data_IF_465343595807
#
_entry.id   IF_465343595807
#
_cell.length_a   1.000
_cell.length_b   1.000
_cell.length_c   1.000
_cell.angle_alpha   90.00
_cell.angle_beta   90.00
_cell.angle_gamma   90.00
#
_symmetry.space_group_name_H-M   'P 1'
#
loop_
_entity.id
_entity.type
_entity.pdbx_description
1 polymer ?
#
# COMPACT_ATOMS: atom_id res chain seq x y z
N UNK A 1 -39.31 32.11 3.61
CA UNK A 1 -39.00 31.15 2.96
C UNK A 1 -37.43 30.50 2.76
N UNK A 2 -36.96 31.30 3.23
CA UNK A 2 -35.07 30.75 3.57
C UNK A 2 -34.80 29.96 4.65
N UNK A 3 -35.19 30.18 5.56
CA UNK A 3 -35.27 29.59 6.94
C UNK A 3 -35.68 27.94 6.64
N UNK A 4 -36.59 27.60 5.95
CA UNK A 4 -37.57 26.42 5.62
C UNK A 4 -36.50 25.29 4.81
N UNK A 5 -35.94 26.11 3.78
CA UNK A 5 -34.69 26.04 2.55
C UNK A 5 -33.75 25.57 3.45
N UNK A 6 -33.38 26.32 4.31
CA UNK A 6 -31.92 25.98 5.34
C UNK A 6 -32.44 24.86 5.93
N UNK A 7 -33.59 24.37 7.02
CA UNK A 7 -33.52 23.71 7.72
C UNK A 7 -33.64 22.19 6.57
N UNK A 8 -34.44 22.37 5.60
CA UNK A 8 -34.10 20.80 4.34
C UNK A 8 -33.18 20.41 4.40
N UNK A 9 -32.11 21.40 3.77
CA UNK A 9 -30.61 21.32 3.43
C UNK A 9 -29.67 20.89 4.50
N UNK A 10 -29.94 20.96 5.67
CA UNK A 10 -29.06 20.67 6.95
C UNK A 10 -29.66 19.24 7.40
N UNK A 11 -31.50 19.31 7.15
CA UNK A 11 -31.90 18.09 7.29
C UNK A 11 -31.25 16.22 6.72
N UNK A 12 -30.61 17.28 4.96
CA UNK A 12 -30.52 16.15 3.64
C UNK A 12 -29.23 15.99 4.15
N UNK A 13 -28.24 16.67 4.55
CA UNK A 13 -27.15 16.60 5.16
C UNK A 13 -26.94 15.64 6.00
N UNK A 14 -27.60 15.85 7.20
CA UNK A 14 -27.28 14.90 8.50
C UNK A 14 -27.89 13.05 8.10
N UNK A 15 -28.76 13.46 6.90
CA UNK A 15 -28.99 12.05 6.70
C UNK A 15 -28.46 11.26 5.62
N UNK A 16 -27.52 12.08 4.72
CA UNK A 16 -26.55 11.91 3.81
C UNK A 16 -25.09 11.73 5.27
N UNK A 17 -24.56 12.21 6.27
CA UNK A 17 -23.53 11.55 6.78
C UNK A 17 -24.16 10.01 7.60
N UNK A 18 -25.03 10.01 7.99
CA UNK A 18 -25.56 9.10 8.68
C UNK A 18 -25.58 7.98 7.86
N UNK A 19 -25.62 7.63 6.29
CA UNK A 19 -26.07 6.79 5.53
C UNK A 19 -24.50 6.53 4.81
N UNK A 20 -23.81 7.69 4.61
CA UNK A 20 -22.12 7.11 4.25
C UNK A 20 -21.61 7.04 5.48
N UNK A 21 -21.45 7.42 6.97
CA UNK A 21 -20.80 6.72 7.74
C UNK A 21 -20.94 5.42 8.06
N UNK A 22 -22.29 4.97 7.75
CA UNK A 22 -22.95 3.20 7.88
C UNK A 22 -22.18 2.70 6.95
N UNK A 23 -22.58 3.23 5.97
CA UNK A 23 -21.80 2.52 4.20
C UNK A 23 -20.23 2.57 5.02
N UNK A 24 -19.76 3.09 5.11
CA UNK A 24 -18.31 3.50 5.67
C UNK A 24 -17.66 2.37 6.71
N UNK A 25 -18.76 2.01 7.83
CA UNK A 25 -18.36 1.33 8.52
C UNK A 25 -19.00 0.01 8.27
N UNK A 26 -19.80 -0.56 7.70
CA UNK A 26 -19.91 -1.81 6.82
C UNK A 26 -18.96 -2.45 6.24
N UNK A 27 -18.54 -1.37 5.37
CA UNK A 27 -17.20 -1.50 4.58
C UNK A 27 -16.56 -2.03 5.16
N UNK A 28 -15.61 -0.95 6.37
CA UNK A 28 -14.69 -1.47 7.26
C UNK A 28 -14.44 -2.89 8.10
N UNK A 29 -16.67 -3.43 8.18
CA UNK A 29 -16.28 -4.20 8.64
C UNK A 29 -16.37 -6.01 8.02
N UNK A 30 -16.66 -6.02 6.83
CA UNK A 30 -16.70 -6.46 6.43
C UNK A 30 -15.32 -7.06 5.52
N UNK A 31 -14.03 -6.32 5.68
CA UNK A 31 -12.64 -6.50 4.80
C UNK A 31 -11.95 -7.29 6.12
N UNK A 32 -11.31 -7.91 4.98
CA UNK A 32 -10.31 -9.26 5.72
C UNK A 32 -9.56 -8.68 6.20
N UNK A 33 -8.98 -9.03 7.19
CA UNK A 33 -8.11 -8.66 7.97
C UNK A 33 -6.13 -9.54 7.03
N UNK A 34 -5.61 -7.90 7.30
CA UNK A 34 -4.49 -8.12 6.44
C UNK A 34 -3.71 -9.51 7.07
N UNK A 35 -3.13 -10.42 5.78
CA UNK A 35 -2.06 -11.47 6.26
C UNK A 35 -0.76 -11.31 5.56
N UNK A 36 0.48 -10.58 6.22
CA UNK A 36 1.65 -10.71 5.45
C UNK A 36 1.87 -11.38 4.39
N UNK A 37 1.74 -12.79 4.44
CA UNK A 37 1.82 -13.67 3.42
C UNK A 37 1.30 -13.80 2.69
N UNK A 38 0.13 -13.16 2.33
CA UNK A 38 -1.00 -12.90 0.90
C UNK A 38 0.11 -11.80 0.24
N UNK A 39 0.58 -11.09 1.11
CA UNK A 39 1.92 -9.71 0.26
C UNK A 39 3.29 -10.24 -0.26
N UNK A 40 3.62 -11.65 0.14
CA UNK A 40 4.70 -12.07 -0.63
C UNK A 40 4.84 -12.90 -1.38
N UNK A 41 5.42 -12.87 -2.16
CA UNK A 41 5.65 -13.63 -3.42
C UNK A 41 6.36 -14.59 -3.30
N UNK A 42 5.57 -15.98 -4.11
CA UNK A 42 6.70 -16.93 -3.75
C UNK A 42 8.07 -17.27 -4.25
N UNK A 43 8.75 -17.37 -3.45
CA UNK A 43 10.51 -17.47 -3.74
C UNK A 43 10.66 -18.51 -4.50
N UNK A 44 11.82 -18.97 -5.13
CA UNK A 44 12.61 -19.67 -5.97
C UNK A 44 13.03 -20.90 -4.55
N UNK A 45 12.64 -22.12 -4.69
CA UNK A 45 13.06 -23.22 -3.83
C UNK A 45 14.77 -24.00 -4.35
N UNK A 46 15.28 -23.98 -3.21
CA UNK A 46 16.61 -24.56 -3.44
C UNK A 46 16.85 -25.88 -3.19
N UNK A 47 17.17 -26.71 -3.85
CA UNK A 47 17.70 -28.30 -3.49
C UNK A 47 18.81 -28.27 -3.19
N UNK A 48 19.58 -29.15 -2.36
CA UNK A 48 20.54 -29.14 -1.53
C UNK A 48 20.93 -30.73 -1.32
N UNK A 49 22.56 -31.04 -1.17
CA UNK A 49 22.87 -31.96 -1.18
C UNK A 49 23.28 -32.42 0.32
N UNK A 50 23.64 -33.39 0.19
CA UNK A 50 23.80 -34.45 1.63
C UNK A 50 25.04 -33.53 2.49
N UNK A 51 25.81 -32.53 1.52
CA UNK A 51 27.04 -31.68 2.22
C UNK A 51 26.08 -30.36 1.84
N UNK A 52 25.02 -30.03 1.86
CA UNK A 52 25.04 -28.87 1.65
C UNK A 52 25.14 -27.90 0.51
N UNK A 53 25.79 -28.40 -0.67
CA UNK A 53 25.76 -27.70 -1.89
C UNK A 53 24.36 -27.97 -2.79
N UNK A 54 24.45 -26.70 -3.42
CA UNK A 54 23.17 -26.31 -4.21
C UNK A 54 23.20 -27.44 -5.16
N UNK A 55 22.22 -27.76 -5.53
CA UNK A 55 21.75 -29.12 -6.61
C UNK A 55 21.28 -28.53 -7.75
N UNK A 56 19.57 -27.22 -7.41
CA UNK A 56 19.06 -26.86 -8.51
C UNK A 56 18.43 -25.92 -7.72
N UNK A 57 17.78 -24.66 -8.63
CA UNK A 57 16.39 -24.41 -7.92
C UNK A 57 15.43 -24.18 -9.19
N UNK A 58 14.60 -24.33 -8.06
CA UNK A 58 13.10 -24.73 -8.71
C UNK A 58 11.86 -23.59 -8.47
N UNK A 59 11.72 -23.02 -9.32
CA UNK A 59 10.69 -21.56 -8.92
C UNK A 59 10.02 -21.25 -10.71
N UNK A 60 8.95 -20.62 -11.09
CA UNK A 60 9.10 -20.47 -12.08
C UNK A 60 9.24 -18.83 -12.68
N UNK A 61 10.08 -17.92 -12.00
CA UNK A 61 10.70 -16.87 -11.89
C UNK A 61 12.25 -17.46 -10.98
N UNK A 62 13.30 -16.44 -10.93
CA UNK A 62 14.37 -16.67 -10.65
C UNK A 62 14.19 -15.60 -9.26
N UNK A 63 13.65 -15.35 -8.11
CA UNK A 63 13.19 -14.68 -7.18
C UNK A 63 13.88 -14.68 -5.75
N UNK A 64 15.08 -14.08 -5.23
CA UNK A 64 15.31 -14.08 -4.05
C UNK A 64 15.18 -13.23 -3.24
N UNK A 65 14.43 -13.26 -1.95
CA UNK A 65 13.72 -12.32 -0.79
C UNK A 65 14.91 -12.24 -0.04
N UNK A 66 15.48 -10.32 0.37
CA UNK A 66 16.04 -9.50 0.71
C UNK A 66 15.37 -8.81 1.45
N UNK A 67 15.85 -8.76 2.64
CA UNK A 67 14.70 -7.66 3.83
C UNK A 67 15.22 -6.29 3.41
N UNK A 68 14.37 -5.54 3.60
CA UNK A 68 14.62 -4.03 3.89
C UNK A 68 15.80 -3.35 4.10
N UNK A 69 16.33 -3.68 5.23
CA UNK A 69 17.39 -3.43 5.52
C UNK A 69 18.67 -3.84 5.67
N UNK A 70 18.62 -4.92 4.56
CA UNK A 70 19.55 -5.30 3.76
C UNK A 70 19.66 -4.54 2.22
N UNK A 71 19.06 -4.03 1.67
CA UNK A 71 19.32 -3.26 0.78
C UNK A 71 20.09 -1.80 0.38
N UNK A 72 20.94 -1.76 -0.17
CA UNK A 72 22.06 -0.61 -0.31
C UNK A 72 21.04 0.88 -0.44
N UNK A 73 21.76 1.47 0.67
CA UNK A 73 20.56 3.16 0.53
C UNK A 73 20.95 3.63 -1.08
N UNK A 74 22.18 3.02 -2.01
CA UNK A 74 22.36 3.93 -3.11
C UNK A 74 21.36 3.31 -4.31
N UNK A 75 20.96 1.73 -3.80
CA UNK A 75 19.84 1.33 -4.78
C UNK A 75 18.40 1.54 -4.35
N UNK A 76 17.97 1.99 -3.01
CA UNK A 76 17.06 2.59 -2.58
C UNK A 76 16.66 3.89 -3.57
N UNK A 77 17.53 4.74 -2.92
CA UNK A 77 17.64 6.20 -3.54
C UNK A 77 17.48 5.94 -5.29
N UNK A 78 18.62 5.06 -6.11
CA UNK A 78 18.50 5.41 -7.53
C UNK A 78 16.82 4.72 -7.65
N UNK A 79 16.03 3.58 -7.33
CA UNK A 79 15.20 3.03 -7.65
C UNK A 79 14.05 4.26 -7.41
N UNK A 80 14.16 4.80 -5.74
CA UNK A 80 12.96 5.71 -5.83
C UNK A 80 12.97 7.34 -6.91
N UNK A 81 13.95 7.11 -7.00
CA UNK A 81 14.68 8.67 -8.28
C UNK A 81 14.03 8.27 -9.53
N UNK A 82 14.06 7.13 -9.83
CA UNK A 82 13.30 6.47 -10.92
C UNK A 82 11.92 6.19 -11.00
N UNK A 83 11.53 5.82 -9.98
CA UNK A 83 9.88 5.48 -9.68
C UNK A 83 8.88 6.59 -9.31
N UNK A 84 9.58 6.86 -8.19
CA UNK A 84 8.64 7.77 -7.49
C UNK A 84 9.08 8.24 -6.44
N UNK A 85 9.78 9.16 -6.89
CA UNK A 85 10.85 10.19 -5.55
C UNK A 85 10.26 10.75 -4.39
N UNK A 86 8.91 10.50 -4.40
CA UNK A 86 8.07 11.30 -3.23
C UNK A 86 7.70 9.97 -2.72
N UNK A 87 7.66 9.15 -2.51
CA UNK A 87 7.09 7.74 -1.99
C UNK A 87 8.26 8.00 -0.77
N UNK A 88 8.62 7.81 -0.06
CA UNK A 88 8.86 8.03 1.17
C UNK A 88 8.18 9.73 2.13
N UNK A 89 7.90 10.59 1.26
CA UNK A 89 7.12 12.15 1.59
C UNK A 89 5.40 11.53 1.63
N UNK A 90 5.22 10.77 0.92
CA UNK A 90 3.57 10.35 0.76
C UNK A 90 2.61 10.05 1.35
N UNK A 91 3.74 9.57 2.52
CA UNK A 91 3.06 8.37 4.08
C UNK A 91 2.47 9.65 4.79
N UNK A 92 1.27 9.29 4.38
CA UNK A 92 -0.05 10.31 5.39
C UNK A 92 -0.46 12.23 4.96
N UNK A 93 0.00 12.99 3.82
CA UNK A 93 -0.47 13.83 3.74
C UNK A 93 -0.57 14.36 2.69
N UNK A 94 -1.30 14.98 2.52
CA UNK A 94 -2.47 15.60 1.36
C UNK A 94 -1.08 17.00 1.15
N UNK A 95 0.00 16.49 0.54
CA UNK A 95 1.07 17.08 -0.36
C UNK A 95 0.87 17.82 -1.69
N UNK A 96 -0.11 19.16 -1.76
CA UNK A 96 0.40 20.25 -2.64
C UNK A 96 1.61 20.21 -2.23
N UNK A 97 1.92 20.44 -3.83
CA UNK A 97 3.23 20.74 -4.51
C UNK A 97 4.04 20.61 -5.94
N UNK A 98 3.43 20.77 -6.77
CA UNK A 98 4.38 20.82 -8.14
C UNK A 98 5.68 21.34 -7.37
N UNK A 99 6.88 21.05 -7.49
CA UNK A 99 7.85 21.67 -7.65
C UNK A 99 9.52 21.10 -7.63
N UNK A 100 9.36 20.10 -9.10
CA UNK A 100 10.21 20.05 -9.90
C UNK A 100 11.31 21.19 -10.43
N UNK A 101 11.99 21.97 -9.73
CA UNK A 101 12.84 22.57 -10.33
C UNK A 101 14.29 21.96 -10.76
N UNK A 102 15.16 21.45 -11.59
CA UNK A 102 15.71 20.87 -12.18
C UNK A 102 16.74 20.83 -11.49
#
# INVERSE_FOLDING_TARGET
MLKRIFLILVTIGIIGLVAGGAAMAYFISDAPKLDEKLLKDPVTSKILDENGKLLAEIGKENRDYVNYEDIPDLVEEAFLATEDSRFMSITGSISYVWAVPS
#
